data_IF_185348575231
#
_entry.id   IF_185348575231
#
_cell.length_a   1.000
_cell.length_b   1.000
_cell.length_c   1.000
_cell.angle_alpha   90.00
_cell.angle_beta   90.00
_cell.angle_gamma   90.00
#
_symmetry.space_group_name_H-M   'P 1'
#
loop_
_entity.id
_entity.type
_entity.pdbx_description
1 polymer ?
#
# COMPACT_ATOMS: atom_id res chain seq x y z
N UNK A 1 21.33 -15.91 -36.14
CA UNK A 1 20.11 -14.91 -35.43
C UNK A 1 19.73 -15.31 -34.18
N UNK A 2 20.39 -14.27 -33.44
CA UNK A 2 20.21 -14.56 -32.20
C UNK A 2 18.45 -14.26 -31.82
N UNK A 3 17.97 -14.68 -30.80
CA UNK A 3 16.15 -14.18 -30.23
C UNK A 3 16.80 -13.44 -29.35
N UNK A 4 16.62 -11.65 -30.00
CA UNK A 4 16.00 -10.80 -29.73
C UNK A 4 15.62 -11.08 -27.92
N UNK A 5 16.28 -11.03 -26.79
CA UNK A 5 16.09 -11.12 -25.12
C UNK A 5 14.94 -10.40 -25.35
N UNK A 6 13.70 -10.30 -25.61
CA UNK A 6 12.67 -9.10 -24.62
C UNK A 6 13.01 -9.14 -23.35
N UNK A 7 13.88 -7.95 -23.18
CA UNK A 7 14.15 -7.76 -21.67
C UNK A 7 12.46 -8.28 -20.76
N UNK A 8 11.95 -8.76 -19.30
CA UNK A 8 11.32 -9.35 -18.80
C UNK A 8 11.33 -7.45 -18.40
N UNK A 9 10.13 -6.45 -18.89
CA UNK A 9 9.90 -5.32 -17.98
C UNK A 9 8.37 -6.12 -17.01
N UNK A 10 8.87 -6.33 -15.69
CA UNK A 10 7.58 -6.45 -14.79
C UNK A 10 6.37 -5.62 -14.86
N UNK A 11 6.49 -4.69 -15.60
CA UNK A 11 5.77 -3.33 -15.87
C UNK A 11 4.47 -4.19 -16.84
N UNK A 12 4.99 -4.93 -17.93
CA UNK A 12 3.86 -5.55 -18.91
C UNK A 12 2.98 -6.69 -18.80
N UNK A 13 3.45 -6.89 -17.53
CA UNK A 13 2.33 -8.40 -17.25
C UNK A 13 1.45 -7.27 -16.51
N UNK A 14 -0.06 -7.66 -16.96
CA UNK A 14 -1.39 -7.33 -16.58
C UNK A 14 -1.25 -7.95 -15.29
N UNK A 15 -1.19 -7.20 -13.90
CA UNK A 15 -1.65 -7.75 -12.68
C UNK A 15 -0.17 -8.37 -12.04
N UNK A 16 0.69 -7.73 -12.46
CA UNK A 16 1.98 -7.49 -11.59
C UNK A 16 2.09 -6.46 -10.19
N UNK A 17 3.15 -7.15 -9.16
CA UNK A 17 2.68 -6.56 -7.51
C UNK A 17 3.35 -4.93 -8.17
N UNK A 18 4.07 -4.67 -9.16
CA UNK A 18 3.95 -2.84 -9.37
C UNK A 18 2.88 -2.00 -9.79
N UNK A 19 2.27 -3.01 -10.97
CA UNK A 19 1.45 -2.22 -11.25
C UNK A 19 -0.27 -2.46 -10.51
N UNK A 20 0.11 -3.27 -9.39
CA UNK A 20 -1.52 -3.38 -8.41
C UNK A 20 -1.07 -2.20 -7.31
N UNK A 21 0.24 -2.07 -6.85
CA UNK A 21 0.84 -0.82 -6.03
C UNK A 21 0.42 0.40 -6.40
N UNK A 22 0.51 0.83 -7.91
CA UNK A 22 0.17 1.82 -8.53
C UNK A 22 -1.66 2.12 -8.22
N UNK A 23 -2.36 1.22 -8.35
CA UNK A 23 -3.58 1.84 -8.46
C UNK A 23 -4.19 1.96 -7.12
N UNK A 24 -3.25 1.12 -5.94
CA UNK A 24 -3.55 1.33 -4.39
C UNK A 24 -2.56 2.58 -4.16
N UNK A 25 -1.90 3.67 -4.92
CA UNK A 25 -1.38 4.58 -4.69
C UNK A 25 -2.17 5.68 -5.20
N UNK A 26 -2.76 5.63 -6.62
CA UNK A 26 -3.87 6.70 -6.45
C UNK A 26 -4.93 6.62 -5.84
N UNK A 27 -5.88 5.53 -5.48
CA UNK A 27 -6.94 5.67 -4.79
C UNK A 27 -6.67 6.11 -3.11
N UNK A 28 -5.42 5.92 -2.53
CA UNK A 28 -4.61 6.57 -1.04
C UNK A 28 -4.39 8.31 -1.43
N UNK A 29 -3.86 8.30 -3.16
CA UNK A 29 -4.03 10.02 -3.30
C UNK A 29 -5.00 10.50 -3.36
N UNK A 30 -6.18 9.99 -3.86
CA UNK A 30 -7.85 10.39 -3.69
C UNK A 30 -7.89 10.74 -2.41
N UNK A 31 -7.67 9.99 -1.17
CA UNK A 31 -8.12 10.10 -0.24
C UNK A 31 -7.61 11.54 0.46
N UNK A 32 -6.16 12.14 0.29
CA UNK A 32 -5.11 12.25 0.88
C UNK A 32 -5.52 14.12 0.22
N UNK A 33 -6.07 13.99 -1.14
CA UNK A 33 -6.39 15.12 -1.76
C UNK A 33 -7.01 15.82 -1.31
N UNK A 34 -8.03 16.22 -0.03
CA UNK A 34 -8.93 17.66 -0.04
C UNK A 34 -8.25 18.69 1.24
N UNK A 35 -6.90 18.06 1.01
CA UNK A 35 -6.79 18.99 1.67
C UNK A 35 -4.56 19.09 1.27
N UNK A 36 -4.07 20.68 1.33
CA UNK A 36 -2.86 21.44 1.60
C UNK A 36 -1.81 20.22 2.58
N UNK A 37 -3.01 19.91 3.66
CA UNK A 37 -2.11 19.35 5.09
C UNK A 37 -3.11 18.36 5.28
N UNK A 38 -2.71 17.46 4.80
CA UNK A 38 -3.76 15.65 5.40
C UNK A 38 -3.77 15.99 6.79
N UNK A 39 -5.33 15.65 6.88
CA UNK A 39 -5.84 15.13 8.67
C UNK A 39 -5.82 13.58 8.37
N UNK A 40 -4.40 12.97 9.41
CA UNK A 40 -4.46 11.60 9.43
C UNK A 40 -5.90 11.35 9.84
N UNK A 41 -6.56 11.77 10.67
CA UNK A 41 -8.00 11.69 11.56
C UNK A 41 -8.98 11.47 10.35
N UNK A 42 -9.23 12.26 9.14
CA UNK A 42 -10.01 12.28 8.55
C UNK A 42 -9.52 11.27 7.17
N UNK A 43 -8.62 11.04 7.16
CA UNK A 43 -7.93 9.77 6.50
C UNK A 43 -8.06 8.41 6.97
N UNK A 44 -8.14 8.44 8.39
CA UNK A 44 -8.51 6.99 9.66
C UNK A 44 -10.07 6.62 9.03
N UNK A 45 -10.69 8.43 9.47
CA UNK A 45 -12.63 7.82 9.23
C UNK A 45 -12.62 7.20 7.92
N UNK A 46 -12.42 7.96 6.81
CA UNK A 46 -12.44 7.68 5.50
C UNK A 46 -12.30 5.94 5.33
N UNK A 47 -10.58 5.60 5.74
CA UNK A 47 -10.55 4.38 5.40
C UNK A 47 -12.23 3.20 5.90
N UNK A 48 -12.32 3.64 7.08
CA UNK A 48 -13.41 2.66 8.02
C UNK A 48 -14.82 2.81 7.05
N UNK A 49 -14.88 4.34 6.60
CA UNK A 49 -16.29 4.72 5.97
C UNK A 49 -16.42 4.40 4.56
N UNK A 50 -15.14 4.70 3.87
CA UNK A 50 -15.66 3.99 2.19
C UNK A 50 -14.88 2.71 2.41
N UNK A 51 -13.71 1.96 2.73
CA UNK A 51 -12.81 0.95 2.51
C UNK A 51 -12.86 0.00 3.09
N UNK A 52 -14.20 0.32 3.64
CA UNK A 52 -14.34 -0.95 4.91
C UNK A 52 -13.63 -1.84 5.86
N UNK A 53 -12.83 -0.60 6.32
CA UNK A 53 -11.78 -1.03 7.25
C UNK A 53 -12.19 -0.94 8.89
N UNK A 54 -12.03 -2.25 9.29
CA UNK A 54 -12.21 -1.98 11.09
C UNK A 54 -11.50 -1.05 11.60
N UNK A 55 -11.63 -0.18 12.66
CA UNK A 55 -11.47 0.85 13.35
C UNK A 55 -9.97 0.95 13.59
N UNK A 56 -9.71 -0.87 14.54
CA UNK A 56 -8.48 -0.92 14.67
C UNK A 56 -7.18 -0.75 13.73
N UNK A 57 -7.49 -1.67 12.81
CA UNK A 57 -6.79 -1.54 11.42
C UNK A 57 -6.78 -0.28 11.11
N UNK A 58 -7.83 0.21 10.52
CA UNK A 58 -7.40 1.54 10.07
C UNK A 58 -6.08 2.39 10.81
N UNK A 59 -6.53 2.63 12.35
CA UNK A 59 -5.67 3.84 13.18
C UNK A 59 -4.62 2.79 12.85
N UNK A 60 -4.26 1.80 13.29
CA UNK A 60 -2.94 0.83 12.54
C UNK A 60 -2.32 1.48 11.75
N UNK A 61 -2.52 1.14 10.39
CA UNK A 61 -2.37 1.74 9.10
C UNK A 61 -1.79 3.09 8.84
N UNK A 62 -2.71 4.13 9.74
CA UNK A 62 -2.38 5.41 9.50
C UNK A 62 -1.26 5.82 10.53
N UNK A 63 -1.16 5.28 11.74
CA UNK A 63 0.15 5.30 12.71
C UNK A 63 1.18 4.56 12.10
N UNK A 64 1.28 3.60 11.60
CA UNK A 64 2.18 3.05 10.89
C UNK A 64 2.83 4.05 9.69
N UNK A 65 1.94 4.85 8.71
CA UNK A 65 1.98 5.31 8.02
C UNK A 65 2.61 6.99 7.96
N UNK A 66 2.40 7.45 9.12
CA UNK A 66 2.83 8.50 9.52
C UNK A 66 3.67 8.90 10.65
N UNK A 67 4.20 7.59 11.17
CA UNK A 67 5.53 7.12 12.25
C UNK A 67 6.85 7.03 11.38
N UNK A 68 6.54 6.04 10.45
CA UNK A 68 7.50 5.01 9.98
C UNK A 68 8.21 5.54 8.57
N UNK A 69 7.23 5.92 7.69
CA UNK A 69 7.22 6.44 6.02
C UNK A 69 7.43 5.60 5.44
N UNK A 70 7.71 6.06 4.17
CA UNK A 70 7.29 5.07 3.35
C UNK A 70 8.67 4.40 3.27
N UNK A 71 9.67 4.65 3.60
CA UNK A 71 11.20 3.34 3.10
C UNK A 71 11.06 2.61 4.61
N UNK A 72 10.15 2.68 5.52
CA UNK A 72 10.31 1.35 6.38
C UNK A 72 9.14 0.43 5.74
N UNK A 73 8.35 1.23 5.75
CA UNK A 73 6.78 -0.02 5.10
C UNK A 73 7.28 -0.76 3.81
N UNK A 74 8.16 -0.31 2.54
CA UNK A 74 8.42 -0.63 1.90
C UNK A 74 9.39 -2.15 2.12
N UNK A 75 10.64 -1.85 3.21
CA UNK A 75 11.21 -2.96 3.61
C UNK A 75 10.22 -4.08 4.13
N UNK A 76 9.05 -3.48 5.15
CA UNK A 76 8.45 -4.50 5.99
C UNK A 76 7.79 -5.34 5.39
N UNK A 77 7.38 -4.64 3.97
CA UNK A 77 6.14 -5.59 3.14
C UNK A 77 7.27 -6.44 2.06
N UNK A 78 8.09 -6.16 1.91
CA UNK A 78 9.51 -6.83 1.01
C UNK A 78 9.30 -8.26 2.25
N UNK A 79 9.94 -8.08 3.55
CA UNK A 79 9.79 -8.93 4.91
C UNK A 79 9.26 -10.18 4.52
N UNK A 80 7.58 -9.43 4.72
CA UNK A 80 6.19 -10.04 4.67
C UNK A 80 6.13 -11.20 3.74
N UNK A 81 6.74 -10.50 2.05
CA UNK A 81 6.41 -11.33 0.90
C UNK A 81 7.77 -12.63 1.09
N UNK A 82 8.57 -12.00 1.74
CA UNK A 82 9.79 -13.12 1.71
C UNK A 82 9.55 -14.24 2.96
N UNK A 83 8.50 -14.20 3.80
CA UNK A 83 8.44 -14.89 4.79
C UNK A 83 7.18 -15.79 4.22
N UNK A 84 6.31 -15.52 3.48
CA UNK A 84 5.03 -16.01 2.66
C UNK A 84 4.06 -15.45 3.63
N UNK A 85 4.16 -14.45 4.11
CA UNK A 85 2.78 -13.92 5.35
C UNK A 85 2.06 -12.88 4.35
N UNK A 86 0.73 -13.38 4.05
CA UNK A 86 0.13 -12.80 3.59
C UNK A 86 -0.85 -11.32 3.78
N UNK A 87 -1.60 -12.49 5.11
CA UNK A 87 -2.32 -11.52 5.92
C UNK A 87 -1.21 -11.77 7.72
N UNK A 88 -1.63 -10.07 8.36
CA UNK A 88 -0.96 -10.08 9.36
C UNK A 88 -1.77 -10.81 10.27
N UNK A 89 -0.70 -11.66 11.87
CA UNK A 89 -2.04 -10.95 13.16
C UNK A 89 -2.12 -10.09 13.34
N UNK A 90 -3.66 -9.21 13.61
CA UNK A 90 -4.10 -8.33 14.20
C UNK A 90 -4.96 -8.22 15.10
N UNK A 91 -4.30 -9.63 16.43
CA UNK A 91 -4.48 -9.93 17.42
C UNK A 91 -4.20 -9.01 18.39
N UNK A 92 -4.04 -7.55 18.55
CA UNK A 92 -3.17 -7.03 19.34
C UNK A 92 -4.57 -6.32 20.34
#
# INVERSE_FOLDING_TARGET
MEPSGQEFNPNDVPGSAPSRLTNLVDEYSALVSDSQNPSWELIEAKLIDVHDWTPDAAHALVKMAKQYGWFFLRNATALAIACDQEDGDMRI
#
